data_IF_117196693397
#
_entry.id   IF_117196693397
#
_cell.length_a   1.000
_cell.length_b   1.000
_cell.length_c   1.000
_cell.angle_alpha   90.00
_cell.angle_beta   90.00
_cell.angle_gamma   90.00
#
_symmetry.space_group_name_H-M   'P 1'
#
loop_
_entity.id
_entity.type
_entity.pdbx_description
1 polymer ?
#
# COMPACT_ATOMS: atom_id res chain seq x y z
N UNK A 1 48.87 24.95 19.47
CA UNK A 1 46.92 25.00 19.28
C UNK A 1 47.39 24.00 18.04
N UNK A 2 46.54 22.57 18.26
CA UNK A 2 45.95 22.24 17.21
C UNK A 2 44.48 21.88 17.67
N UNK A 3 43.51 22.23 17.66
CA UNK A 3 42.27 21.60 18.00
C UNK A 3 41.58 20.51 17.06
N UNK A 4 40.76 19.47 17.50
CA UNK A 4 40.09 18.92 16.71
C UNK A 4 39.44 18.87 15.35
N UNK A 5 39.37 17.89 14.67
CA UNK A 5 38.76 17.80 13.38
C UNK A 5 37.59 16.84 14.18
N UNK A 6 36.47 17.72 14.55
CA UNK A 6 35.49 17.27 14.86
C UNK A 6 34.66 16.27 13.63
N UNK A 7 34.36 15.21 13.83
CA UNK A 7 34.09 14.05 12.60
C UNK A 7 32.42 14.80 12.45
N UNK A 8 32.17 15.39 11.32
CA UNK A 8 30.69 15.76 10.87
C UNK A 8 30.16 14.36 10.40
N UNK A 9 29.43 14.02 11.73
CA UNK A 9 28.59 12.55 10.76
C UNK A 9 27.99 13.50 10.10
N UNK A 10 27.62 12.86 8.79
CA UNK A 10 26.82 13.15 7.91
C UNK A 10 25.42 12.35 7.99
N UNK A 11 23.82 13.17 7.95
CA UNK A 11 23.01 13.37 8.03
C UNK A 11 22.26 12.12 7.44
N UNK A 12 21.40 11.46 7.46
CA UNK A 12 20.36 10.48 6.49
C UNK A 12 19.77 11.49 5.90
N UNK A 13 19.63 11.05 4.36
CA UNK A 13 18.86 11.88 3.26
C UNK A 13 17.62 11.01 3.51
N UNK A 14 16.46 11.76 3.70
CA UNK A 14 15.16 11.03 3.26
C UNK A 14 14.21 11.65 2.24
N UNK A 15 13.43 10.74 1.67
CA UNK A 15 12.40 11.16 0.70
C UNK A 15 11.22 10.31 1.12
N UNK A 16 9.46 11.06 0.41
CA UNK A 16 8.59 10.35 0.63
C UNK A 16 7.79 10.46 -0.35
N UNK A 17 6.90 9.58 -0.66
CA UNK A 17 6.00 9.64 -1.94
C UNK A 17 4.99 8.80 -1.43
N UNK A 18 3.53 9.03 -2.13
CA UNK A 18 2.10 8.12 -2.08
C UNK A 18 1.93 7.86 -3.09
N UNK A 19 1.19 6.75 -3.10
CA UNK A 19 0.55 6.04 -3.93
C UNK A 19 -0.52 5.82 -4.22
N UNK A 20 -1.97 6.17 -4.78
CA UNK A 20 -2.90 6.12 -4.92
C UNK A 20 -3.54 5.11 -5.66
N UNK A 21 -4.36 3.96 -5.42
CA UNK A 21 -5.14 3.30 -6.12
C UNK A 21 -6.79 3.60 -6.00
N UNK A 22 -7.78 4.11 -7.08
CA UNK A 22 -8.72 4.33 -6.87
C UNK A 22 -9.86 2.72 -6.67
N UNK A 23 -10.28 2.41 -5.75
CA UNK A 23 -11.19 1.63 -6.02
C UNK A 23 -12.77 0.93 -5.39
N UNK A 24 -13.18 0.49 -6.56
CA UNK A 24 -15.05 0.08 -6.16
C UNK A 24 -15.01 -1.64 -5.73
N UNK A 25 -15.93 -1.52 -5.21
CA UNK A 25 -16.65 -2.40 -4.84
C UNK A 25 -18.12 -3.04 -4.95
N UNK A 26 -18.52 -3.94 -5.18
CA UNK A 26 -20.00 -4.09 -5.94
C UNK A 26 -20.51 -5.62 -5.17
N UNK A 27 -21.09 -5.03 -4.13
CA UNK A 27 -22.59 -5.99 -4.05
C UNK A 27 -23.94 -6.20 -4.52
N UNK A 28 -23.78 -7.56 -6.27
CA UNK A 28 -25.07 -7.80 -6.58
C UNK A 28 -25.62 -9.10 -6.93
N UNK A 29 -26.17 -8.93 -5.93
CA UNK A 29 -26.92 -10.58 -6.07
C UNK A 29 -27.70 -10.68 -6.54
N UNK A 30 -28.53 -9.64 -7.51
CA UNK A 30 -29.83 -9.85 -7.76
C UNK A 30 -29.54 -9.99 -9.35
N UNK A 31 -28.70 -9.14 -10.21
CA UNK A 31 -28.53 -9.51 -11.34
C UNK A 31 -28.13 -10.50 -12.36
N UNK A 32 -28.23 -10.90 -13.48
CA UNK A 32 -27.79 -12.24 -13.93
C UNK A 32 -26.37 -11.89 -14.25
N UNK A 33 -25.69 -10.90 -14.57
CA UNK A 33 -24.36 -10.63 -15.65
C UNK A 33 -24.10 -9.44 -14.79
N UNK A 34 -22.91 -8.99 -14.38
CA UNK A 34 -21.91 -8.47 -13.35
C UNK A 34 -20.84 -7.87 -14.42
N UNK A 35 -20.69 -6.85 -15.16
CA UNK A 35 -18.82 -6.63 -15.24
C UNK A 35 -18.44 -5.40 -15.02
N UNK A 36 -17.33 -5.33 -14.81
CA UNK A 36 -16.29 -4.20 -13.59
C UNK A 36 -15.04 -4.14 -14.81
N UNK A 37 -14.80 -3.20 -15.00
CA UNK A 37 -13.56 -2.60 -15.66
C UNK A 37 -12.42 -2.73 -14.47
N UNK A 38 -10.98 -3.28 -15.27
CA UNK A 38 -10.12 -3.56 -14.53
C UNK A 38 -8.61 -2.56 -14.48
N UNK A 39 -9.01 -1.41 -14.78
CA UNK A 39 -7.70 -0.44 -14.93
C UNK A 39 -7.84 0.53 -13.31
N UNK A 40 -8.75 -0.26 -12.44
CA UNK A 40 -8.48 0.36 -10.99
C UNK A 40 -8.90 -1.27 -10.04
N UNK A 41 -8.40 -0.71 -8.92
CA UNK A 41 -9.25 -2.31 -7.97
C UNK A 41 -10.73 -2.20 -7.98
N UNK A 42 -11.06 -3.57 -8.64
CA UNK A 42 -12.32 -4.06 -8.02
C UNK A 42 -12.80 -5.19 -7.31
N UNK A 43 -13.20 -5.11 -6.58
CA UNK A 43 -13.85 -6.11 -5.44
C UNK A 43 -15.35 -6.45 -5.83
N UNK A 44 -15.63 -7.42 -6.21
CA UNK A 44 -17.01 -7.94 -6.14
C UNK A 44 -17.25 -9.39 -5.06
N UNK A 45 -18.50 -8.66 -4.76
CA UNK A 45 -19.02 -10.24 -3.62
C UNK A 45 -19.48 -10.94 -4.49
N UNK A 46 -18.99 -12.62 -3.83
CA UNK A 46 -19.13 -13.65 -4.31
C UNK A 46 -20.02 -14.52 -3.45
N UNK A 47 -21.08 -14.72 -3.31
CA UNK A 47 -22.27 -15.16 -2.76
C UNK A 47 -21.71 -16.70 -2.23
N UNK A 48 -21.38 -17.61 -2.49
CA UNK A 48 -20.83 -18.95 -2.65
C UNK A 48 -19.80 -19.03 -1.30
N UNK A 49 -19.05 -17.91 -1.85
CA UNK A 49 -18.31 -17.63 -0.12
C UNK A 49 -18.55 -16.52 0.49
N UNK A 50 -19.69 -16.04 0.41
CA UNK A 50 -19.84 -14.48 1.58
C UNK A 50 -18.96 -13.87 1.56
N UNK A 51 -18.54 -13.30 0.45
CA UNK A 51 -17.01 -12.70 0.81
C UNK A 51 -16.63 -11.82 -0.76
N UNK A 52 -15.72 -10.66 -0.48
CA UNK A 52 -15.51 -10.27 -1.82
C UNK A 52 -14.14 -10.85 -2.22
N UNK A 53 -13.56 -11.18 -3.60
CA UNK A 53 -12.32 -11.36 -4.10
C UNK A 53 -10.77 -10.50 -3.22
N UNK A 54 -9.82 -10.95 -3.74
CA UNK A 54 -8.37 -10.20 -3.72
C UNK A 54 -8.27 -9.39 -5.15
N UNK A 55 -7.39 -8.20 -4.75
CA UNK A 55 -6.69 -8.01 -6.45
C UNK A 55 -5.27 -7.59 -5.98
N UNK A 56 -4.71 -7.65 -6.81
CA UNK A 56 -3.19 -7.73 -6.80
C UNK A 56 -3.24 -5.91 -7.53
N UNK A 57 -2.43 -4.83 -7.43
CA UNK A 57 -2.43 -3.79 -7.34
C UNK A 57 -0.72 -3.32 -7.61
N UNK A 58 0.09 -3.38 -8.94
CA UNK A 58 1.51 -2.66 -8.66
C UNK A 58 1.44 -1.69 -9.09
N UNK A 59 2.83 -1.48 -8.28
CA UNK A 59 3.67 0.15 -8.10
C UNK A 59 5.01 -0.18 -9.04
N UNK A 60 5.25 0.51 -9.62
CA UNK A 60 6.56 1.40 -9.97
C UNK A 60 7.45 2.44 -9.02
N UNK A 61 8.64 1.88 -8.87
CA UNK A 61 9.67 2.70 -7.43
C UNK A 61 10.93 3.07 -8.49
N UNK A 62 11.00 4.79 -8.56
CA UNK A 62 12.31 5.31 -8.78
C UNK A 62 13.11 6.38 -8.18
N UNK A 63 14.36 5.71 -7.48
CA UNK A 63 15.18 6.50 -6.50
C UNK A 63 16.41 7.55 -7.50
N UNK A 64 16.57 8.41 -6.95
CA UNK A 64 17.76 8.90 -7.25
C UNK A 64 18.84 8.41 -6.18
N UNK A 65 19.80 7.91 -6.78
CA UNK A 65 21.13 7.37 -5.84
C UNK A 65 21.88 8.25 -5.50
N UNK A 66 22.22 7.73 -4.41
CA UNK A 66 23.23 8.62 -3.53
C UNK A 66 24.71 8.18 -3.23
N UNK A 67 25.57 8.33 -3.65
CA UNK A 67 27.04 8.25 -3.77
C UNK A 67 27.71 7.88 -2.47
N UNK A 68 27.34 8.48 -1.68
CA UNK A 68 27.62 8.26 -0.05
C UNK A 68 27.12 7.64 0.39
N UNK A 69 25.79 6.82 0.23
CA UNK A 69 25.03 6.07 0.86
C UNK A 69 25.64 4.83 1.24
N UNK A 70 26.20 4.30 2.13
CA UNK A 70 26.41 3.04 2.79
C UNK A 70 25.08 2.00 3.39
N UNK A 71 24.24 2.24 3.87
CA UNK A 71 22.63 1.80 3.75
C UNK A 71 21.53 2.70 2.92
N UNK A 72 20.31 1.70 2.94
CA UNK A 72 19.37 2.32 2.42
C UNK A 72 17.85 1.46 3.32
N UNK A 73 16.89 2.11 3.34
CA UNK A 73 15.79 1.62 3.94
C UNK A 73 14.59 2.14 3.21
N UNK A 74 13.46 1.04 2.70
CA UNK A 74 12.22 2.05 2.47
C UNK A 74 11.08 0.99 3.10
N UNK A 75 10.13 1.71 3.85
CA UNK A 75 9.27 1.84 4.21
C UNK A 75 7.35 1.92 3.68
N UNK A 76 6.97 1.40 4.00
CA UNK A 76 5.33 1.49 3.48
C UNK A 76 4.46 1.69 4.79
N UNK A 77 3.40 3.29 4.63
CA UNK A 77 2.36 2.63 5.54
C UNK A 77 1.31 3.03 5.13
N UNK A 78 -0.09 2.61 5.40
CA UNK A 78 -1.46 2.49 4.97
C UNK A 78 -1.93 4.21 5.21
N UNK A 79 -2.56 5.19 4.15
CA UNK A 79 -2.77 6.13 4.73
C UNK A 79 -4.55 6.01 4.57
N UNK A 80 -5.35 6.18 3.30
CA UNK A 80 -6.58 5.97 3.30
C UNK A 80 -7.10 4.11 2.92
N UNK A 81 -8.14 3.59 3.15
CA UNK A 81 -8.50 2.28 3.12
C UNK A 81 -9.87 2.55 3.03
N UNK A 82 -10.89 3.74 3.17
CA UNK A 82 -12.10 3.25 3.27
C UNK A 82 -13.02 3.73 2.32
N UNK A 83 -14.01 2.76 1.49
CA UNK A 83 -14.67 3.11 0.18
C UNK A 83 -15.84 2.99 1.06
N UNK A 84 -16.48 4.25 1.08
CA UNK A 84 -18.03 4.27 0.94
C UNK A 84 -18.90 4.26 -0.14
N UNK A 85 -20.55 3.76 0.23
CA UNK A 85 -21.51 3.49 -0.85
C UNK A 85 -21.86 4.60 -1.47
N UNK A 86 -22.29 4.65 -2.21
CA UNK A 86 -22.59 5.71 -3.30
C UNK A 86 -24.17 6.37 -3.01
N UNK A 87 -24.97 5.43 -2.15
CA UNK A 87 -26.25 5.86 -2.21
C UNK A 87 -26.16 6.36 -0.61
N UNK A 88 -27.48 6.43 -0.22
CA UNK A 88 -27.73 7.46 1.21
C UNK A 88 -27.36 6.56 2.64
N UNK A 89 -27.00 4.88 2.69
CA UNK A 89 -27.23 4.35 3.81
C UNK A 89 -25.90 4.60 4.60
N UNK A 90 -24.93 5.17 3.73
CA UNK A 90 -23.40 5.69 4.89
C UNK A 90 -22.60 4.26 4.67
N UNK A 91 -22.97 3.04 4.33
CA UNK A 91 -22.56 2.04 4.93
C UNK A 91 -20.73 2.39 3.97
N UNK A 92 -19.98 1.02 4.53
CA UNK A 92 -18.46 1.36 4.10
C UNK A 92 -18.00 0.02 4.32
N UNK A 93 -17.05 -0.03 3.53
CA UNK A 93 -15.66 -1.37 3.37
C UNK A 93 -14.51 -0.54 3.60
N UNK A 94 -13.81 -1.20 4.60
CA UNK A 94 -12.58 -0.87 5.04
C UNK A 94 -11.40 -2.27 4.04
N UNK A 95 -10.32 -1.37 3.12
CA UNK A 95 -9.59 -2.46 2.49
C UNK A 95 -8.01 -2.72 3.47
N UNK A 96 -7.98 -4.20 3.40
CA UNK A 96 -6.49 -4.01 4.02
C UNK A 96 -5.60 -4.37 2.43
N UNK A 97 -4.03 -3.94 2.73
CA UNK A 97 -3.24 -4.42 2.19
C UNK A 97 -1.99 -5.17 2.03
N UNK A 98 -1.68 -6.02 1.86
CA UNK A 98 -0.72 -6.60 2.12
C UNK A 98 0.68 -6.79 1.45
N UNK A 99 1.73 -6.71 1.47
CA UNK A 99 3.07 -7.01 1.07
C UNK A 99 3.70 -8.18 1.51
N UNK A 100 3.55 -8.83 0.63
CA UNK A 100 4.73 -10.53 0.72
C UNK A 100 4.07 -11.15 2.27
N UNK A 101 3.41 -11.39 2.47
CA UNK A 101 2.45 -11.51 3.91
C UNK A 101 2.31 -10.51 4.83
N UNK A 102 3.12 -9.50 4.73
CA UNK A 102 2.92 -8.78 5.74
C UNK A 102 2.19 -7.45 5.71
N UNK A 103 0.95 -7.54 6.66
CA UNK A 103 0.07 -6.53 6.68
C UNK A 103 0.95 -5.07 6.43
N UNK A 104 0.33 -3.84 5.44
CA UNK A 104 0.24 -2.85 5.93
C UNK A 104 -0.48 -2.08 6.44
N UNK A 105 -0.13 -1.22 7.61
CA UNK A 105 -1.20 -0.70 8.38
C UNK A 105 -0.84 0.99 8.64
N UNK A 106 -1.61 0.97 9.43
CA UNK A 106 -1.59 2.91 9.70
C UNK A 106 -0.60 3.09 10.89
N UNK A 107 -0.96 2.35 11.18
CA UNK A 107 -0.22 2.69 12.95
C UNK A 107 1.38 2.51 12.79
N UNK A 108 1.81 1.61 11.95
CA UNK A 108 3.45 1.27 11.63
C UNK A 108 3.88 1.66 10.34
N UNK A 109 4.98 1.28 9.95
CA UNK A 109 5.75 1.14 9.27
C UNK A 109 6.41 -0.08 8.92
N UNK A 110 5.79 -0.87 7.70
CA UNK A 110 6.27 -1.82 7.24
C UNK A 110 7.41 -2.29 6.00
N UNK A 111 8.39 -2.89 6.88
CA UNK A 111 9.78 -2.74 6.01
C UNK A 111 9.74 -3.23 4.61
N UNK A 112 10.29 -2.40 3.54
CA UNK A 112 10.42 -3.45 2.66
C UNK A 112 11.50 -3.80 2.27
N UNK A 113 12.31 -2.70 2.14
CA UNK A 113 14.11 -2.87 2.19
C UNK A 113 14.50 -2.46 3.30
N UNK A 114 15.81 -2.96 3.60
CA UNK A 114 16.32 -2.69 4.60
C UNK A 114 17.96 -3.33 4.99
N UNK A 115 19.21 -2.34 4.14
CA UNK A 115 19.79 -2.90 3.31
C UNK A 115 20.93 -3.61 4.81
N UNK A 116 21.04 -2.63 5.32
CA UNK A 116 21.74 -3.03 7.04
C UNK A 116 21.47 -4.35 7.91
N UNK A 117 20.36 -4.70 7.45
CA UNK A 117 19.76 -5.61 8.15
C UNK A 117 19.41 -6.89 7.30
N UNK A 118 19.80 -6.88 5.87
CA UNK A 118 19.70 -7.79 4.60
C UNK A 118 18.65 -8.26 4.05
N UNK A 119 17.57 -7.53 4.11
CA UNK A 119 16.36 -7.10 3.80
C UNK A 119 16.63 -6.88 2.46
N UNK A 120 16.33 -7.22 1.08
CA UNK A 120 16.46 -6.72 -0.07
C UNK A 120 15.01 -6.54 -0.96
N UNK A 121 14.33 -6.72 -0.80
CA UNK A 121 13.05 -6.26 -1.26
C UNK A 121 12.58 -7.44 -2.28
N UNK A 122 13.01 -8.81 -2.46
CA UNK A 122 12.39 -8.97 -3.57
C UNK A 122 12.49 -8.56 -5.50
N UNK A 123 11.22 -8.26 -5.59
CA UNK A 123 11.04 -7.66 -6.80
C UNK A 123 11.92 -6.03 -6.78
N UNK A 124 11.70 -5.45 -5.67
CA UNK A 124 12.75 -4.48 -5.36
C UNK A 124 13.99 -4.41 -5.00
N UNK A 125 14.59 -5.39 -4.93
CA UNK A 125 16.00 -5.97 -4.54
C UNK A 125 16.71 -5.15 -5.93
N UNK A 126 16.43 -4.30 -7.12
CA UNK A 126 17.26 -3.38 -7.93
C UNK A 126 17.85 -1.63 -7.02
N UNK A 127 16.45 -1.24 -6.26
CA UNK A 127 16.92 -0.40 -5.50
C UNK A 127 18.17 -1.06 -4.72
N UNK A 128 17.83 -1.61 -3.83
CA UNK A 128 18.93 -1.84 -2.72
C UNK A 128 20.00 -2.33 -3.54
N UNK A 129 20.49 -2.65 -4.79
CA UNK A 129 21.83 -2.47 -5.50
C UNK A 129 22.08 -1.48 -5.57
N UNK A 130 20.74 -0.35 -6.14
CA UNK A 130 21.82 0.99 -7.02
C UNK A 130 21.15 2.64 -6.24
N UNK A 131 20.70 2.49 -4.89
CA UNK A 131 20.57 2.86 -4.01
C UNK A 131 21.91 4.26 -3.80
N UNK A 132 22.88 3.78 -3.94
CA UNK A 132 24.42 4.16 -4.28
C UNK A 132 24.86 4.45 -5.61
N UNK A 133 24.15 4.38 -6.48
CA UNK A 133 24.85 4.36 -7.68
C UNK A 133 24.44 5.70 -7.60
N UNK A 134 25.54 6.13 -9.17
CA UNK A 134 25.31 7.84 -9.50
C UNK A 134 24.31 8.36 -10.14
N UNK A 135 23.47 7.63 -10.60
CA UNK A 135 22.25 7.68 -11.59
C UNK A 135 20.66 7.22 -11.00
N UNK A 136 19.61 7.33 -11.49
CA UNK A 136 18.59 6.31 -11.03
C UNK A 136 18.03 4.72 -11.25
N UNK A 137 17.59 4.57 -10.08
CA UNK A 137 17.20 3.15 -10.64
C UNK A 137 15.73 2.72 -10.59
N UNK A 138 14.61 1.95 -10.88
CA UNK A 138 13.83 1.65 -11.13
C UNK A 138 13.54 0.43 -10.86
N UNK A 139 12.18 -0.34 -10.06
CA UNK A 139 11.90 -1.17 -9.90
C UNK A 139 10.40 -1.34 -9.62
N UNK A 140 9.71 -2.19 -9.99
CA UNK A 140 8.55 -2.71 -10.06
C UNK A 140 7.80 -3.75 -8.56
N UNK A 141 6.67 -3.89 -8.16
CA UNK A 141 6.44 -4.90 -7.39
C UNK A 141 4.83 -4.70 -7.27
N UNK A 142 4.49 -5.07 -6.03
CA UNK A 142 2.74 -5.22 -5.91
C UNK A 142 2.19 -5.33 -4.88
N UNK A 143 1.11 -4.69 -3.89
CA UNK A 143 0.29 -5.13 -3.29
C UNK A 143 -0.95 -5.83 -3.25
N UNK A 144 -1.06 -6.77 -2.39
CA UNK A 144 -2.79 -7.41 -2.53
C UNK A 144 -3.35 -6.64 -1.57
N UNK A 145 -4.32 -6.42 -2.05
CA UNK A 145 -5.87 -5.88 -2.10
C UNK A 145 -6.83 -6.56 -1.24
N UNK A 146 -7.69 -6.52 -0.06
CA UNK A 146 -9.06 -7.54 0.11
C UNK A 146 -9.48 -6.55 1.17
N UNK A 147 -11.06 -7.00 1.26
CA UNK A 147 -11.67 -6.04 1.81
C UNK A 147 -11.84 -7.22 3.22
N UNK A 148 -11.25 -6.23 4.44
CA UNK A 148 -11.13 -7.24 5.75
C UNK A 148 -12.20 -6.26 6.51
N UNK A 149 -13.11 -5.38 6.42
CA UNK A 149 -13.88 -5.38 7.23
C UNK A 149 -15.17 -4.51 6.66
N UNK A 150 -15.96 -3.80 6.90
CA UNK A 150 -17.59 -3.13 6.47
C UNK A 150 -18.65 -2.69 7.93
N UNK A 151 -18.75 -2.10 7.26
CA UNK A 151 -20.18 -1.24 8.14
C UNK A 151 -21.48 -1.26 7.62
N UNK A 152 -22.36 -1.49 8.15
CA UNK A 152 -24.04 -1.19 7.22
C UNK A 152 -24.48 0.58 7.42
N UNK A 153 -24.00 1.38 8.03
CA UNK A 153 -24.35 2.68 7.83
C UNK A 153 -23.38 3.70 8.41
N UNK A 154 -21.58 3.32 8.27
CA UNK A 154 -20.46 3.99 8.23
C UNK A 154 -20.10 3.48 9.74
N UNK A 155 -21.49 3.02 10.81
CA UNK A 155 -20.84 3.27 11.94
C UNK A 155 -20.71 1.35 12.43
N UNK A 156 -22.11 1.26 12.43
CA UNK A 156 -22.25 -0.28 12.64
C UNK A 156 -21.79 -1.26 11.95
N UNK A 157 -20.25 -1.90 12.85
CA UNK A 157 -19.68 -3.38 12.34
C UNK A 157 -20.20 -4.38 11.83
N UNK A 158 -19.57 -5.03 10.83
CA UNK A 158 -20.50 -6.05 10.19
C UNK A 158 -19.63 -7.34 10.51
N UNK A 159 -19.89 -8.45 10.98
CA UNK A 159 -18.76 -9.93 10.88
C UNK A 159 -19.28 -10.49 9.80
N UNK A 160 -20.35 -10.33 9.18
CA UNK A 160 -21.13 -11.27 7.68
C UNK A 160 -21.18 -10.22 6.90
N UNK A 161 -20.28 -9.84 5.65
CA UNK A 161 -20.54 -9.31 4.91
C UNK A 161 -21.82 -9.44 4.04
N UNK A 162 -22.89 -10.35 4.33
CA UNK A 162 -24.36 -11.02 3.52
C UNK A 162 -24.91 -9.68 4.17
N UNK A 163 -25.18 -9.01 5.22
CA UNK A 163 -25.77 -8.27 6.12
C UNK A 163 -25.72 -6.74 5.50
N UNK A 164 -24.58 -6.72 4.14
CA UNK A 164 -24.59 -5.89 3.61
C UNK A 164 -25.40 -5.42 2.64
N UNK A 165 -25.95 -3.46 2.81
CA UNK A 165 -26.94 -3.40 1.47
C UNK A 165 -26.62 -3.48 -0.18
N UNK A 166 -27.30 -4.21 -0.93
CA UNK A 166 -26.80 -3.83 -2.23
C UNK A 166 -26.33 -2.89 -2.80
N UNK A 167 -25.39 -2.81 -3.46
CA UNK A 167 -24.76 -1.48 -4.25
C UNK A 167 -23.31 -1.40 -4.52
N UNK A 168 -22.90 -0.27 -4.56
CA UNK A 168 -21.57 0.20 -5.06
C UNK A 168 -20.76 1.17 -4.01
N UNK A 169 -19.90 0.76 -3.58
CA UNK A 169 -18.60 1.70 -2.71
C UNK A 169 -17.99 2.16 -3.46
N UNK A 170 -17.33 3.31 -3.43
CA UNK A 170 -16.13 3.63 -4.00
C UNK A 170 -15.12 4.71 -3.20
N UNK A 171 -14.07 4.51 -3.44
CA UNK A 171 -13.22 5.16 -2.22
C UNK A 171 -11.23 5.03 -3.25
N UNK A 172 -10.48 6.02 -2.47
CA UNK A 172 -9.31 6.00 -2.57
C UNK A 172 -8.22 5.04 -1.80
N UNK A 173 -8.00 3.85 -1.90
CA UNK A 173 -6.35 3.37 -1.29
C UNK A 173 -5.29 4.12 -1.24
N UNK A 174 -4.56 4.91 -0.39
CA UNK A 174 -3.68 5.44 -0.37
C UNK A 174 -2.45 4.73 0.20
N UNK A 175 -1.18 4.68 -0.16
CA UNK A 175 -0.08 4.15 0.97
C UNK A 175 1.36 5.41 0.42
N UNK A 176 1.99 5.63 1.77
CA UNK A 176 2.69 6.36 1.64
C UNK A 176 4.23 5.44 1.35
N UNK A 177 5.46 6.04 0.87
CA UNK A 177 6.23 5.41 0.83
C UNK A 177 7.44 6.19 1.34
N UNK A 178 8.46 5.64 2.23
CA UNK A 178 9.53 6.64 2.94
C UNK A 178 10.49 5.42 2.63
N UNK A 179 11.61 6.45 2.23
CA UNK A 179 12.91 5.90 1.84
C UNK A 179 13.87 6.53 2.94
N UNK A 180 15.08 6.03 2.94
CA UNK A 180 16.27 7.09 3.77
C UNK A 180 17.30 6.25 3.33
N UNK A 181 18.40 6.94 3.21
CA UNK A 181 19.83 6.43 3.09
C UNK A 181 21.23 7.27 3.90
N UNK A 182 21.69 6.13 4.66
CA UNK A 182 22.69 6.68 5.46
C UNK A 182 23.77 6.65 4.98
N UNK A 183 24.54 7.47 5.53
CA UNK A 183 26.06 7.73 4.95
C UNK A 183 27.29 7.00 5.96
#
# INVERSE_FOLDING_TARGET
MFTGMGVAQAADVTAQAVATWSATAKKDTTSKLVVTSLGSLAFQYAEGIKGFNSQKGLFDVAIEGDSTATAFKLTSRLITNTLTQLDTSGSTLNVGVDYNGAAVEKTGDTVMIDTANGVLGGNLSPLANGYNASNRTTAQDGFTFTIISGTTNGTTAVTDYSTLPEGIWSGDVSVQFDATWTS
#
